data_IF_921463184979
#
_entry.id   IF_921463184979
#
_cell.length_a   1.000
_cell.length_b   1.000
_cell.length_c   1.000
_cell.angle_alpha   90.00
_cell.angle_beta   90.00
_cell.angle_gamma   90.00
#
_symmetry.space_group_name_H-M   'P 1'
#
loop_
_entity.id
_entity.type
_entity.pdbx_description
1 polymer ?
#
# COMPACT_ATOMS: atom_id res chain seq x y z
N UNK A 1 -20.97 -28.78 26.70
CA UNK A 1 -22.08 -28.16 26.28
C UNK A 1 -21.09 -26.57 26.12
N UNK A 2 -20.90 -26.42 25.22
CA UNK A 2 -20.11 -24.69 24.85
C UNK A 2 -20.43 -23.92 24.58
N UNK A 3 -20.97 -23.11 24.39
CA UNK A 3 -22.35 -21.96 24.17
C UNK A 3 -21.19 -21.18 23.57
N UNK A 4 -21.81 -21.20 22.01
CA UNK A 4 -21.43 -20.28 21.24
C UNK A 4 -22.20 -18.81 21.71
N UNK A 5 -20.74 -18.05 21.89
CA UNK A 5 -21.23 -16.63 22.57
C UNK A 5 -21.33 -16.20 21.16
N UNK A 6 -22.71 -15.77 20.52
CA UNK A 6 -23.10 -14.85 19.40
C UNK A 6 -22.44 -13.43 19.98
N UNK A 7 -21.45 -13.13 19.24
CA UNK A 7 -20.93 -11.34 19.22
C UNK A 7 -22.66 -10.74 19.08
N UNK A 8 -22.68 -10.01 19.90
CA UNK A 8 -24.25 -9.25 19.70
C UNK A 8 -23.69 -8.47 18.32
N UNK A 9 -24.56 -8.11 17.50
CA UNK A 9 -24.54 -7.12 15.94
C UNK A 9 -23.72 -6.10 16.65
N UNK A 10 -22.68 -5.85 15.77
CA UNK A 10 -22.23 -4.18 15.88
C UNK A 10 -23.37 -2.96 15.47
N UNK A 11 -23.19 -2.26 16.31
CA UNK A 11 -23.94 -0.91 16.09
C UNK A 11 -23.78 -0.28 14.42
N UNK A 12 -24.95 -0.10 13.91
CA UNK A 12 -24.90 0.44 12.31
C UNK A 12 -23.94 1.89 12.20
N UNK A 13 -24.51 2.45 13.12
CA UNK A 13 -23.65 3.94 13.32
C UNK A 13 -21.96 3.88 13.85
N UNK A 14 -22.00 3.10 14.50
CA UNK A 14 -20.44 3.36 14.63
C UNK A 14 -19.67 2.07 13.83
N UNK A 15 -20.06 1.31 12.92
CA UNK A 15 -19.81 0.88 11.27
C UNK A 15 -19.44 1.95 10.73
N UNK A 16 -19.95 2.87 10.30
CA UNK A 16 -20.54 4.17 9.15
C UNK A 16 -18.92 4.71 10.06
N UNK A 17 -19.07 5.44 11.45
CA UNK A 17 -18.32 6.35 11.72
C UNK A 17 -16.59 5.66 11.56
N UNK A 18 -16.93 4.15 11.78
CA UNK A 18 -15.48 3.84 11.55
C UNK A 18 -14.96 3.32 9.75
N UNK A 19 -15.83 3.64 8.98
CA UNK A 19 -16.09 3.36 7.16
C UNK A 19 -15.18 4.97 7.20
N UNK A 20 -16.09 5.70 7.61
CA UNK A 20 -15.83 7.36 7.21
C UNK A 20 -14.21 7.40 7.60
N UNK A 21 -13.49 7.18 8.81
CA UNK A 21 -12.53 7.34 9.04
C UNK A 21 -11.60 6.70 8.34
N UNK A 22 -11.83 5.41 7.64
CA UNK A 22 -11.12 4.63 7.21
C UNK A 22 -10.56 4.91 5.64
N UNK A 23 -11.68 6.08 4.97
CA UNK A 23 -11.46 6.52 3.73
C UNK A 23 -10.97 7.68 3.85
N UNK A 24 -11.21 8.30 5.43
CA UNK A 24 -10.57 9.93 5.27
C UNK A 24 -8.49 9.42 5.23
N UNK A 25 -8.52 8.60 6.37
CA UNK A 25 -7.28 7.92 6.49
C UNK A 25 -6.31 7.43 5.41
N UNK A 26 -7.35 6.85 4.23
CA UNK A 26 -7.01 6.26 3.14
C UNK A 26 -6.27 7.90 2.21
N UNK A 27 -7.73 8.22 2.07
CA UNK A 27 -7.20 9.51 1.08
C UNK A 27 -6.28 10.31 1.68
N UNK A 28 -6.06 10.51 2.96
CA UNK A 28 -4.80 11.39 3.40
C UNK A 28 -3.78 10.70 3.03
N UNK A 29 -3.21 9.40 3.42
CA UNK A 29 -2.32 8.35 3.08
C UNK A 29 -1.65 8.90 1.26
N UNK A 30 -2.75 8.56 0.49
CA UNK A 30 -2.85 8.49 -1.07
C UNK A 30 -2.02 10.53 -1.30
N UNK A 31 -2.89 11.14 -0.96
CA UNK A 31 -2.41 12.87 -1.01
C UNK A 31 -0.97 13.24 -0.38
N UNK A 32 -0.38 12.21 1.03
CA UNK A 32 0.70 12.70 1.49
C UNK A 32 1.87 12.05 0.51
N UNK A 33 1.64 10.52 0.24
CA UNK A 33 2.32 9.65 -0.76
C UNK A 33 2.10 10.07 -2.27
N UNK A 34 1.72 10.24 -2.54
CA UNK A 34 1.65 11.30 -4.01
C UNK A 34 2.59 12.53 -4.06
N UNK A 35 2.67 13.38 -3.27
CA UNK A 35 3.30 14.83 -2.92
C UNK A 35 4.48 14.17 -2.67
N UNK A 36 4.59 13.24 -2.02
CA UNK A 36 6.06 12.92 -1.50
C UNK A 36 6.64 11.73 -3.17
N UNK A 37 5.98 11.34 -3.56
CA UNK A 37 6.74 10.48 -5.10
C UNK A 37 6.58 11.82 -6.10
N UNK A 38 6.28 12.70 -6.14
CA UNK A 38 6.53 13.99 -6.79
C UNK A 38 7.92 14.45 -6.62
N UNK A 39 7.74 14.92 -5.25
CA UNK A 39 9.00 15.69 -4.63
C UNK A 39 10.37 14.40 -5.14
N UNK A 40 10.47 13.49 -4.94
CA UNK A 40 11.45 12.84 -4.90
C UNK A 40 12.02 12.12 -6.61
N UNK A 41 10.84 12.71 -7.53
CA UNK A 41 11.50 12.79 -8.79
C UNK A 41 10.17 11.87 -9.99
N UNK A 42 9.93 11.29 -9.28
CA UNK A 42 9.10 10.11 -9.76
C UNK A 42 7.79 11.01 -11.02
N UNK A 43 7.50 10.49 -12.26
CA UNK A 43 7.14 10.89 -13.05
C UNK A 43 6.09 10.18 -13.57
N UNK A 44 5.41 10.42 -14.06
CA UNK A 44 3.63 10.05 -14.88
C UNK A 44 3.27 9.45 -14.02
N UNK A 45 2.96 9.98 -12.74
CA UNK A 45 2.26 10.00 -11.72
C UNK A 45 0.40 10.13 -11.88
N UNK A 46 0.01 8.88 -12.09
CA UNK A 46 -1.72 9.03 -12.07
C UNK A 46 -2.28 7.88 -10.96
N UNK A 47 -3.55 8.64 -11.09
CA UNK A 47 -4.13 7.72 -10.26
C UNK A 47 -5.24 6.20 -11.13
N UNK A 48 -5.42 5.45 -11.10
CA UNK A 48 -5.81 3.99 -12.00
C UNK A 48 -7.23 3.63 -11.35
N UNK A 49 -7.82 4.24 -11.79
CA UNK A 49 -9.73 4.01 -11.50
C UNK A 49 -10.02 2.35 -11.53
N UNK A 50 -10.35 2.60 -10.19
CA UNK A 50 -11.16 0.89 -9.93
C UNK A 50 -10.10 -0.38 -9.97
N UNK A 51 -8.87 -0.20 -10.11
CA UNK A 51 -8.52 -1.08 -9.83
C UNK A 51 -6.83 -1.21 -8.81
N UNK A 52 -5.96 -0.39 -8.15
CA UNK A 52 -5.27 0.43 -8.19
C UNK A 52 -5.14 1.79 -7.04
N UNK A 53 -4.17 2.20 -6.85
CA UNK A 53 -4.81 3.59 -6.11
C UNK A 53 -3.80 4.81 -7.05
N UNK A 54 -2.50 4.31 -7.51
CA UNK A 54 -1.49 4.96 -8.08
C UNK A 54 -0.65 4.50 -9.00
N UNK A 55 -0.19 4.50 -10.01
CA UNK A 55 0.95 4.08 -10.86
C UNK A 55 1.91 5.39 -11.16
N UNK A 56 3.48 4.94 -11.01
CA UNK A 56 4.24 6.30 -11.49
C UNK A 56 5.44 5.50 -12.06
N UNK A 57 6.57 6.44 -12.78
CA UNK A 57 7.91 6.03 -13.68
C UNK A 57 8.77 6.21 -12.67
N UNK A 58 9.78 5.62 -12.02
CA UNK A 58 10.82 6.01 -10.86
C UNK A 58 12.01 7.47 -11.64
N UNK A 59 12.42 8.20 -10.60
CA UNK A 59 13.76 8.64 -11.20
C UNK A 59 14.57 7.40 -12.04
N UNK A 60 15.29 8.28 -13.29
CA UNK A 60 16.30 7.72 -13.98
C UNK A 60 17.43 6.92 -13.45
N UNK A 61 17.66 5.83 -13.88
CA UNK A 61 18.46 4.99 -13.21
C UNK A 61 17.88 4.24 -12.00
N UNK A 62 16.59 4.22 -11.65
CA UNK A 62 16.46 3.62 -10.25
C UNK A 62 15.07 2.32 -10.67
N UNK A 63 15.45 1.41 -10.47
CA UNK A 63 13.75 0.78 -11.03
C UNK A 63 14.22 -0.03 -12.36
N UNK A 64 15.46 -0.47 -12.92
CA UNK A 64 15.37 0.04 -14.47
C UNK A 64 14.26 0.32 -15.14
N UNK A 65 14.42 1.81 -14.50
CA UNK A 65 12.79 2.76 -15.04
C UNK A 65 11.51 2.22 -15.26
N UNK A 66 11.29 1.05 -14.97
CA UNK A 66 9.92 0.14 -14.70
C UNK A 66 9.27 0.87 -14.17
N UNK A 67 8.07 0.80 -14.52
CA UNK A 67 6.47 1.50 -13.76
C UNK A 67 6.41 0.44 -12.55
N UNK A 68 6.35 1.18 -11.18
CA UNK A 68 5.47 0.82 -10.13
C UNK A 68 4.25 0.91 -9.61
N UNK A 69 3.49 0.29 -9.53
CA UNK A 69 2.22 0.37 -9.48
C UNK A 69 1.89 0.13 -8.08
N UNK A 70 0.93 1.05 -6.82
CA UNK A 70 0.91 1.63 -5.44
C UNK A 70 -0.15 0.92 -4.79
N UNK A 71 -0.55 0.45 -3.97
CA UNK A 71 -1.67 0.22 -3.50
C UNK A 71 -1.79 0.62 -1.64
N UNK A 72 -2.34 1.57 -1.77
CA UNK A 72 -2.36 2.06 -0.52
C UNK A 72 -3.73 1.77 0.68
N UNK A 73 -3.58 1.72 1.57
CA UNK A 73 -4.42 0.52 2.78
C UNK A 73 -4.35 1.33 4.13
N UNK A 74 -5.28 1.68 4.33
CA UNK A 74 -5.69 2.37 6.31
C UNK A 74 -5.53 1.08 6.66
N UNK A 75 -4.39 0.45 7.64
CA UNK A 75 -4.72 -0.64 8.76
C UNK A 75 -4.66 -0.05 10.12
N UNK A 76 -5.16 -1.33 10.49
CA UNK A 76 -5.20 -1.27 12.24
C UNK A 76 -5.11 -2.50 12.52
N UNK A 77 -4.41 -3.07 13.93
CA UNK A 77 -4.40 -4.00 14.44
C UNK A 77 -4.74 -5.24 14.09
N UNK A 78 -6.14 -4.65 14.21
CA UNK A 78 -7.67 -5.86 14.03
C UNK A 78 -7.62 -6.39 12.43
N UNK A 79 -6.74 -5.15 11.92
CA UNK A 79 -7.38 -5.48 10.35
C UNK A 79 -6.52 -5.86 9.48
N UNK A 80 -5.47 -5.74 10.02
CA UNK A 80 -4.17 -5.56 9.04
C UNK A 80 -3.77 -6.94 7.95
N UNK A 81 -3.99 -8.07 8.69
CA UNK A 81 -4.78 -9.30 7.83
C UNK A 81 -5.43 -8.93 6.54
N UNK A 82 -5.88 -8.51 6.93
CA UNK A 82 -7.32 -8.65 5.92
C UNK A 82 -6.53 -7.61 4.48
N UNK A 83 -6.23 -6.17 5.22
CA UNK A 83 -6.05 -5.53 4.23
C UNK A 83 -4.65 -5.86 3.39
N UNK A 84 -3.70 -6.28 4.13
CA UNK A 84 -2.34 -6.38 3.57
C UNK A 84 -2.90 -8.25 2.51
N UNK A 85 -3.88 -8.77 3.11
CA UNK A 85 -4.06 -9.73 1.89
C UNK A 85 -5.21 -8.97 1.00
N UNK A 86 -5.65 -8.09 0.92
CA UNK A 86 -6.85 -7.10 0.04
C UNK A 86 -5.69 -6.52 -0.78
N UNK A 87 -4.76 -6.09 -0.63
CA UNK A 87 -3.71 -5.13 -1.35
C UNK A 87 -3.09 -5.99 -2.10
N UNK A 88 -2.53 -6.86 -1.57
CA UNK A 88 -1.70 -7.91 -2.22
C UNK A 88 -2.44 -8.62 -3.32
N UNK A 89 -3.92 -9.02 -3.16
CA UNK A 89 -4.73 -9.05 -4.25
C UNK A 89 -4.82 -8.41 -5.52
N UNK A 90 -5.44 -7.23 -4.83
CA UNK A 90 -5.02 -6.51 -5.94
C UNK A 90 -4.29 -5.65 -7.34
N UNK A 91 -2.97 -5.61 -6.10
CA UNK A 91 -1.46 -5.57 -7.14
C UNK A 91 -1.37 -6.76 -8.42
N UNK A 92 -1.49 -7.72 -7.53
CA UNK A 92 -1.00 -9.36 -8.29
C UNK A 92 -2.30 -9.16 -9.44
N UNK A 93 -3.36 -9.13 -9.20
CA UNK A 93 -4.64 -9.21 -9.94
C UNK A 93 -4.58 -8.24 -11.33
N UNK A 94 -3.90 -6.91 -10.81
CA UNK A 94 -3.82 -6.19 -11.71
C UNK A 94 -2.73 -6.13 -12.72
N UNK A 95 -1.67 -6.75 -11.85
CA UNK A 95 -0.47 -6.97 -12.90
C UNK A 95 -0.67 -8.27 -13.52
N UNK A 96 -1.53 -9.29 -13.41
CA UNK A 96 -1.73 -10.00 -14.06
C UNK A 96 -2.92 -9.98 -15.31
N UNK A 97 -3.43 -9.55 -14.89
CA UNK A 97 -4.75 -9.31 -16.20
C UNK A 97 -4.90 -7.79 -16.61
N UNK A 98 -4.47 -6.82 -15.95
CA UNK A 98 -4.54 -5.52 -16.97
C UNK A 98 -3.27 -4.71 -17.56
N UNK A 99 -1.93 -4.72 -16.58
CA UNK A 99 -0.86 -4.03 -16.01
C UNK A 99 -0.14 -4.96 -17.39
N UNK A 100 1.45 -4.52 -16.92
CA UNK A 100 2.71 -4.65 -17.54
C UNK A 100 2.62 -6.13 -16.55
N UNK A 101 3.65 -6.85 -17.32
CA UNK A 101 4.06 -8.12 -16.48
C UNK A 101 5.44 -7.90 -15.88
N UNK A 102 6.59 -6.80 -16.20
CA UNK A 102 7.47 -5.87 -15.37
C UNK A 102 7.26 -4.97 -14.84
N UNK A 103 5.93 -4.62 -14.17
CA UNK A 103 5.84 -3.81 -13.88
C UNK A 103 6.24 -4.09 -12.03
N UNK A 104 6.72 -2.95 -11.06
CA UNK A 104 7.23 -3.47 -9.65
C UNK A 104 5.63 -3.52 -8.81
N UNK A 105 5.67 -3.58 -7.94
CA UNK A 105 4.65 -3.88 -6.91
C UNK A 105 5.19 -2.94 -5.53
N UNK A 106 4.12 -1.76 -5.26
CA UNK A 106 4.25 -1.70 -3.73
C UNK A 106 3.33 -1.45 -2.84
N UNK A 107 3.52 -1.52 -1.57
CA UNK A 107 1.96 -1.84 -1.17
C UNK A 107 2.70 -0.51 0.12
N UNK A 108 1.64 0.32 0.07
CA UNK A 108 1.81 1.81 1.13
C UNK A 108 1.14 1.81 2.07
N UNK A 109 0.70 1.67 3.53
CA UNK A 109 -0.03 1.88 4.49
C UNK A 109 0.20 3.08 5.15
N UNK A 110 -0.58 3.48 5.89
CA UNK A 110 -1.09 4.67 6.91
C UNK A 110 -0.38 4.27 7.98
N UNK A 111 0.23 3.32 8.68
CA UNK A 111 1.16 3.32 9.32
C UNK A 111 1.74 2.07 9.92
N UNK A 112 3.34 1.30 10.26
CA UNK A 112 3.75 0.31 10.12
C UNK A 112 2.96 -1.10 10.02
N UNK A 113 3.12 -1.92 9.08
CA UNK A 113 2.98 -3.20 9.66
C UNK A 113 3.66 -4.40 10.25
N UNK A 114 2.96 -5.33 10.78
CA UNK A 114 4.60 -6.25 11.51
C UNK A 114 4.97 -7.06 10.82
N UNK A 115 5.81 -7.31 11.25
CA UNK A 115 7.13 -8.20 10.52
C UNK A 115 6.98 -9.33 9.80
N UNK A 116 5.87 -9.96 10.48
CA UNK A 116 5.31 -11.10 10.19
C UNK A 116 4.98 -10.89 8.38
N UNK A 117 4.17 -9.75 8.34
CA UNK A 117 3.62 -9.19 7.03
C UNK A 117 5.21 -8.79 5.77
N UNK A 118 5.77 -7.66 7.08
CA UNK A 118 6.77 -7.41 5.77
C UNK A 118 7.75 -8.40 5.10
N UNK A 119 8.06 -9.42 6.02
CA UNK A 119 8.79 -10.83 5.27
C UNK A 119 7.98 -11.55 4.06
N UNK A 120 6.89 -11.24 4.26
CA UNK A 120 5.52 -12.16 3.16
C UNK A 120 5.72 -10.78 2.21
N UNK A 121 5.72 -9.82 2.22
CA UNK A 121 5.77 -8.71 0.92
C UNK A 121 7.76 -8.80 0.30
N UNK A 122 8.29 -9.08 1.01
CA UNK A 122 9.80 -8.96 0.44
C UNK A 122 9.77 -10.42 -0.58
N UNK A 123 9.56 -11.39 0.18
CA UNK A 123 9.31 -12.96 -0.91
C UNK A 123 8.62 -12.95 -1.71
N UNK A 124 8.14 -11.81 -1.84
CA UNK A 124 7.28 -11.70 -3.23
C UNK A 124 7.87 -10.61 -3.65
N UNK A 125 8.95 -9.80 -3.38
CA UNK A 125 9.56 -8.33 -4.53
C UNK A 125 8.37 -7.44 -4.32
N UNK A 126 8.02 -7.32 -3.57
CA UNK A 126 6.66 -6.48 -3.05
C UNK A 126 7.47 -5.33 -2.07
N UNK A 127 7.23 -4.05 -2.73
CA UNK A 127 7.91 -3.03 -1.65
C UNK A 127 7.03 -2.80 -0.74
N UNK A 128 7.58 -2.04 0.37
CA UNK A 128 6.24 -1.46 1.28
C UNK A 128 6.67 -0.29 1.81
N UNK A 129 6.07 0.71 2.06
CA UNK A 129 6.16 1.66 2.44
C UNK A 129 5.07 2.37 3.36
N UNK A 130 5.63 2.92 4.32
CA UNK A 130 3.86 3.96 5.27
C UNK A 130 4.10 5.40 5.40
N UNK A 131 2.91 5.92 5.36
CA UNK A 131 2.95 7.20 6.11
C UNK A 131 2.82 7.15 7.55
N UNK A 132 4.09 7.97 8.04
CA UNK A 132 3.62 8.18 9.52
C UNK A 132 4.25 9.80 9.73
N UNK A 133 3.23 10.36 10.47
CA UNK A 133 3.14 12.23 11.06
C UNK A 133 3.35 12.80 9.57
N UNK A 134 3.35 12.49 8.53
CA UNK A 134 3.03 13.02 7.31
C UNK A 134 4.78 13.06 6.34
N UNK A 135 4.97 11.92 6.73
CA UNK A 135 6.71 11.38 6.22
C UNK A 135 6.38 9.91 5.85
N UNK A 136 6.64 10.05 4.53
CA UNK A 136 7.08 8.20 4.32
C UNK A 136 8.18 7.71 4.68
N UNK A 137 8.01 6.26 4.87
CA UNK A 137 8.97 5.81 5.67
C UNK A 137 8.71 4.49 4.46
N UNK A 138 9.79 4.25 3.58
CA UNK A 138 9.96 3.12 3.57
C UNK A 138 10.28 1.57 4.10
N UNK A 139 9.93 0.94 4.33
CA UNK A 139 10.26 -0.46 5.15
C UNK A 139 10.20 -1.78 4.31
N UNK A 140 10.72 -2.86 4.94
CA UNK A 140 11.44 -3.94 4.17
C UNK A 140 12.39 -3.79 3.95
N UNK A 141 13.01 -5.37 3.19
CA UNK A 141 14.29 -5.36 2.72
C UNK A 141 13.96 -5.71 1.13
N UNK A 142 13.39 -4.37 0.37
CA UNK A 142 13.22 -4.56 -1.10
C UNK A 142 14.97 -4.73 -1.83
N UNK A 143 14.67 -5.71 -2.94
CA UNK A 143 16.13 -5.97 -3.45
C UNK A 143 16.07 -4.86 -4.70
N UNK A 144 14.93 -4.48 -5.58
CA UNK A 144 14.84 -3.23 -5.99
C UNK A 144 15.01 -1.93 -5.92
N UNK A 145 15.30 -1.47 -4.29
CA UNK A 145 15.85 -0.36 -4.20
C UNK A 145 14.59 0.94 -4.81
N UNK A 146 13.15 0.25 -4.83
CA UNK A 146 12.64 0.98 -5.71
C UNK A 146 12.01 2.85 -5.26
N UNK A 147 12.02 2.25 -3.77
CA UNK A 147 11.58 4.01 -3.48
C UNK A 147 13.22 4.62 -2.29
N UNK A 148 14.12 4.02 -3.25
CA UNK A 148 15.52 4.66 -2.29
C UNK A 148 16.78 4.69 -3.78
N UNK A 149 16.91 6.02 -4.11
CA UNK A 149 18.34 6.29 -4.67
C UNK A 149 19.10 6.57 -3.74
N UNK A 150 20.10 5.69 -3.38
CA UNK A 150 21.27 5.65 -2.96
C UNK A 150 21.95 6.94 -3.81
N UNK A 151 22.07 8.03 -2.67
CA UNK A 151 23.13 9.14 -3.28
C UNK A 151 24.51 8.32 -2.99
N UNK A 152 25.18 8.08 -4.41
CA UNK A 152 26.49 7.87 -4.30
C UNK A 152 27.67 8.09 -2.97
#
# INVERSE_FOLDING_TARGET
MSERRRSAPRDPESQQVLSEQADQAHQDTLRTFGLWLEDEGWRDLEEVDGAIDLHALPPRGIGGGKRTLFEIKSIRPTTERGRVRGGLAQLLEYRLLLGTPNEHLCLVSDRPISERRLRLLDSLTIGHAYVDAGKVVPSGTDPTRLLFPRNG
#
